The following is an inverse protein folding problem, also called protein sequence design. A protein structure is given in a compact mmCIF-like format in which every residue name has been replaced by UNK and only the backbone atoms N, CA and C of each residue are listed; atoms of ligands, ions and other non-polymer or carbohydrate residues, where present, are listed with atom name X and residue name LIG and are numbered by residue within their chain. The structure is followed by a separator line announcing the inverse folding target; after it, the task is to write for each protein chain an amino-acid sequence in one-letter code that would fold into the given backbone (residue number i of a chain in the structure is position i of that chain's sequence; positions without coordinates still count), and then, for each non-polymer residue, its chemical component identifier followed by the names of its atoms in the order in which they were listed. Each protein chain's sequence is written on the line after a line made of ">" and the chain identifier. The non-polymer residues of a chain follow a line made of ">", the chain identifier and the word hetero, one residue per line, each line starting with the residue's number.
data_IF_869917593911
#
_entry.id   IF_869917593911
#
_cell.length_a   1.000
_cell.length_b   1.000
_cell.length_c   1.000
_cell.angle_alpha   90.00
_cell.angle_beta   90.00
_cell.angle_gamma   90.00
#
_symmetry.space_group_name_H-M   'P 1'
#
loop_
_entity.id
_entity.type
_entity.pdbx_description
1 polymer ?
#
# COMPACT_ATOMS: atom_id res chain seq x y z
N UNK A 1 -11.35 19.18 7.62
CA UNK A 1 -10.60 18.00 8.51
C UNK A 1 -10.16 17.24 7.25
N UNK A 2 -9.16 16.80 7.02
CA UNK A 2 -8.67 15.75 5.57
C UNK A 2 -9.15 14.22 6.55
N UNK A 3 -9.73 13.87 5.34
CA UNK A 3 -10.62 12.70 6.60
C UNK A 3 -9.49 11.48 5.44
N UNK A 4 -8.68 10.45 5.81
CA UNK A 4 -7.86 9.56 5.72
C UNK A 4 -8.65 8.41 4.99
N UNK A 5 -8.82 8.48 3.96
CA UNK A 5 -9.79 6.66 3.43
C UNK A 5 -8.75 6.43 2.99
N UNK A 6 -9.72 4.81 2.99
CA UNK A 6 -8.89 3.44 2.53
C UNK A 6 -9.05 4.10 0.88
N UNK A 7 -7.67 3.87 0.43
CA UNK A 7 -7.52 3.82 -0.84
C UNK A 7 -7.26 2.60 -1.58
N UNK A 8 -6.47 2.06 -0.97
CA UNK A 8 -6.46 0.24 -1.74
C UNK A 8 -6.04 -0.47 -0.65
N UNK A 9 -5.64 -1.36 -0.98
CA UNK A 9 -5.49 -2.38 -0.02
C UNK A 9 -4.05 -3.60 -0.67
N UNK A 10 -3.36 -3.72 -0.16
CA UNK A 10 -1.72 -4.46 -0.11
C UNK A 10 -1.51 -5.54 0.26
N UNK A 11 -1.68 -6.78 -1.07
CA UNK A 11 -1.40 -7.93 -1.16
C UNK A 11 -0.12 -8.81 0.05
N UNK A 12 1.27 -7.75 -0.73
CA UNK A 12 1.91 -8.52 0.06
C UNK A 12 3.33 -7.39 0.54
N UNK A 13 4.11 -7.27 1.35
CA UNK A 13 4.97 -6.56 1.78
C UNK A 13 5.94 -5.55 1.00
N UNK A 14 6.21 -6.62 -0.35
CA UNK A 14 6.74 -5.96 -1.75
C UNK A 14 5.96 -5.06 -2.45
N UNK A 15 4.72 -5.06 -2.43
CA UNK A 15 3.49 -4.19 -3.19
C UNK A 15 3.69 -2.76 -1.81
N UNK A 16 3.26 -3.42 -0.90
CA UNK A 16 3.64 -2.15 0.16
C UNK A 16 4.46 -1.21 0.04
N UNK A 17 5.53 -1.73 0.06
CA UNK A 17 7.25 -0.66 0.22
C UNK A 17 7.23 -0.36 -1.06
N UNK A 18 7.10 -0.72 -2.22
CA UNK A 18 7.05 -0.10 -3.46
C UNK A 18 6.25 0.98 -3.82
N UNK A 19 4.74 0.81 -3.18
CA UNK A 19 3.81 1.72 -3.15
C UNK A 19 4.51 2.58 -2.30
N UNK A 20 4.87 2.81 -1.08
CA UNK A 20 5.56 3.16 -0.23
C UNK A 20 6.50 4.19 -0.35
N UNK A 21 7.47 3.82 -0.82
CA UNK A 21 8.57 4.68 -1.58
C UNK A 21 8.41 5.45 -2.69
N UNK A 22 7.53 5.30 -3.62
CA UNK A 22 6.90 6.35 -4.67
C UNK A 22 5.83 7.31 -3.92
N UNK A 23 5.15 7.06 -2.98
CA UNK A 23 4.38 8.08 -1.92
C UNK A 23 4.82 9.00 -1.51
N UNK A 24 6.20 8.48 -0.82
CA UNK A 24 7.63 9.62 0.29
C UNK A 24 8.36 10.05 -0.67
N UNK A 25 8.37 9.94 -2.10
CA UNK A 25 9.29 10.86 -2.86
C UNK A 25 8.33 11.41 -3.61
N UNK A 26 6.98 10.95 -4.06
CA UNK A 26 6.21 12.46 -4.20
C UNK A 26 5.52 13.43 -2.87
N UNK A 27 6.34 13.28 -1.65
CA UNK A 27 5.71 13.80 -0.97
C UNK A 27 4.44 13.78 -0.09
N UNK A 28 3.70 12.56 -0.79
CA UNK A 28 2.32 12.51 -0.38
C UNK A 28 1.95 12.01 1.00
N UNK A 29 1.08 12.69 1.62
CA UNK A 29 0.44 12.05 3.28
C UNK A 29 -0.29 11.13 2.95
N UNK A 30 0.00 9.63 3.58
CA UNK A 30 -0.15 8.32 3.26
C UNK A 30 -0.16 7.69 4.52
N UNK A 31 -0.98 6.64 4.72
CA UNK A 31 -0.95 5.92 6.60
C UNK A 31 -1.08 4.64 5.97
N UNK A 32 0.27 3.98 5.96
CA UNK A 32 0.37 2.50 5.72
C UNK A 32 0.00 2.09 6.74
N UNK A 33 -1.15 1.20 6.70
CA UNK A 33 -1.68 -0.10 8.06
C UNK A 33 -1.38 -1.30 7.95
N UNK A 34 -0.01 -2.35 8.53
CA UNK A 34 -0.45 -3.31 8.12
C UNK A 34 -1.00 -3.84 9.07
N UNK A 35 -1.55 -5.11 8.32
CA UNK A 35 -2.03 -6.40 9.54
C UNK A 35 -1.35 -7.25 9.97
N UNK A 36 0.12 -6.97 9.98
CA UNK A 36 0.75 -8.15 10.61
C UNK A 36 2.28 -7.52 11.20
N UNK A 37 1.48 -6.30 12.22
CA UNK A 37 2.23 -5.79 13.42
C UNK A 37 1.22 -6.53 14.73
N UNK A 38 2.42 -7.80 14.88
CA UNK A 38 2.44 -8.38 16.46
C UNK A 38 2.83 -9.51 16.07
N UNK A 39 3.03 -10.64 15.45
CA UNK A 39 3.63 -11.98 15.47
C UNK A 39 4.18 -12.91 14.36
N UNK A 40 4.37 -13.89 14.54
CA UNK A 40 5.19 -14.79 13.80
C UNK A 40 6.24 -14.65 12.93
N UNK A 41 7.32 -14.97 13.64
CA UNK A 41 8.76 -16.12 12.98
C UNK A 41 8.07 -16.90 12.38
N UNK A 42 8.79 -17.23 10.95
CA UNK A 42 9.24 -18.39 10.08
C UNK A 42 7.64 -19.01 9.49
N UNK A 43 7.45 -19.23 8.32
CA UNK A 43 6.56 -20.30 7.56
C UNK A 43 4.90 -20.51 8.04
N UNK A 44 4.67 -19.53 7.46
CA UNK A 44 3.22 -19.46 6.31
C UNK A 44 2.49 -18.02 6.10
N UNK A 45 2.73 -17.72 5.22
CA UNK A 45 2.18 -16.25 4.48
C UNK A 45 1.48 -16.17 3.55
N UNK A 46 0.77 -17.23 3.43
CA UNK A 46 -0.21 -17.41 2.32
C UNK A 46 -1.65 -17.62 2.99
N UNK A 47 -2.78 -15.98 3.15
CA UNK A 47 -4.53 -15.90 2.68
C UNK A 47 -4.68 -14.88 2.68
N UNK A 48 -4.38 -13.67 3.70
CA UNK A 48 -4.65 -12.28 4.44
C UNK A 48 -4.38 -11.73 3.62
N UNK A 49 -3.40 -10.57 2.79
CA UNK A 49 -2.77 -9.56 2.52
C UNK A 49 -2.08 -9.02 3.38
N UNK A 50 -1.17 -8.28 3.31
CA UNK A 50 0.04 -7.45 4.10
C UNK A 50 -0.88 -6.04 4.89
N UNK A 51 -1.65 -5.21 4.43
CA UNK A 51 -2.08 -4.11 4.87
C UNK A 51 -2.61 -3.34 3.73
N UNK A 52 -3.34 -2.17 4.11
CA UNK A 52 -3.86 -1.35 3.33
C UNK A 52 -3.55 0.09 3.51
N UNK A 53 -3.19 0.64 2.88
CA UNK A 53 -3.03 2.45 2.20
C UNK A 53 -4.01 3.16 2.29
N UNK A 54 -4.33 4.63 3.12
CA UNK A 54 -5.21 5.35 3.30
C UNK A 54 -4.27 6.83 2.94
N UNK A 55 -5.19 7.75 2.40
CA UNK A 55 -4.78 8.74 2.02
C UNK A 55 -5.57 9.76 2.14
N UNK A 56 -5.45 11.29 1.80
CA UNK A 56 -7.07 12.02 1.65
C UNK A 56 -7.63 11.99 0.16
N UNK A 57 -8.55 12.29 -0.15
CA UNK A 57 -9.38 11.75 -1.15
C UNK A 57 -8.68 12.11 -2.63
N UNK A 58 -8.05 13.30 -2.09
CA UNK A 58 -7.04 14.23 -3.80
C UNK A 58 -6.37 12.86 -4.37
N UNK A 59 -5.67 12.61 -2.90
CA UNK A 59 -4.30 11.83 -3.92
C UNK A 59 -4.72 10.07 -4.18
N UNK A 60 -6.41 9.91 -3.91
CA UNK A 60 -6.97 8.64 -4.55
C UNK A 60 -6.74 8.52 -5.50
N UNK A 61 -6.55 9.21 -6.81
CA UNK A 61 -6.62 8.63 -8.18
C UNK A 61 -4.82 8.65 -8.52
N UNK A 62 -4.05 9.36 -7.59
CA UNK A 62 -2.85 9.16 -8.24
C UNK A 62 -1.82 7.84 -7.22
N UNK A 63 -2.80 7.52 -6.47
CA UNK A 63 -2.04 6.29 -5.68
C UNK A 63 -2.54 4.82 -6.52
N UNK A 64 -4.08 5.37 -6.96
CA UNK A 64 -4.59 4.70 -7.51
C UNK A 64 -3.88 3.80 -9.23
N UNK A 65 -3.12 4.47 -9.81
CA UNK A 65 -2.37 5.37 -11.20
C UNK A 65 -0.85 4.41 -11.00
N UNK A 66 -0.67 4.83 -9.72
CA UNK A 66 1.09 4.19 -9.03
C UNK A 66 0.70 2.86 -8.67
N UNK A 67 -0.28 2.64 -8.11
CA UNK A 67 -0.59 0.71 -7.92
C UNK A 67 -0.60 -0.02 -9.19
N UNK A 68 -1.62 0.72 -10.16
CA UNK A 68 -1.59 -0.04 -11.23
C UNK A 68 -0.64 -0.05 -12.38
N UNK A 69 0.31 1.14 -12.19
CA UNK A 69 1.63 0.95 -13.15
C UNK A 69 2.06 -0.11 -12.43
N UNK A 70 2.81 -0.42 -10.78
CA UNK A 70 3.31 -1.39 -10.06
C UNK A 70 2.99 -2.76 -10.42
N UNK A 71 1.84 -2.76 -10.95
CA UNK A 71 1.28 -4.44 -11.01
C UNK A 71 1.60 -4.22 -12.28
N UNK A 72 1.73 -3.71 -13.06
CA UNK A 72 2.21 -3.94 -14.56
C UNK A 72 3.31 -4.18 -14.81
N UNK A 73 3.86 -3.60 -14.46
CA UNK A 73 5.72 -3.56 -14.39
C UNK A 73 6.16 -5.23 -13.59
N UNK A 74 5.36 -5.30 -12.90
CA UNK A 74 5.47 -6.73 -11.98
C UNK A 74 5.21 -8.07 -13.54
N UNK A 75 4.68 -7.89 -14.10
CA UNK A 75 3.53 -8.61 -15.28
C UNK A 75 4.73 -8.98 -16.45
N UNK A 76 5.89 -8.12 -16.56
CA UNK A 76 6.67 -7.95 -17.51
C UNK A 76 7.90 -8.67 -17.58
#
# INVERSE_FOLDING_TARGET
>A
MEEFIKITSVENEVEAGLLESVLKDQHIPYVLRSYYDSAYDGMYQFQKGWGYVSAPSRYRERILQILSDLRKSAEE
#
